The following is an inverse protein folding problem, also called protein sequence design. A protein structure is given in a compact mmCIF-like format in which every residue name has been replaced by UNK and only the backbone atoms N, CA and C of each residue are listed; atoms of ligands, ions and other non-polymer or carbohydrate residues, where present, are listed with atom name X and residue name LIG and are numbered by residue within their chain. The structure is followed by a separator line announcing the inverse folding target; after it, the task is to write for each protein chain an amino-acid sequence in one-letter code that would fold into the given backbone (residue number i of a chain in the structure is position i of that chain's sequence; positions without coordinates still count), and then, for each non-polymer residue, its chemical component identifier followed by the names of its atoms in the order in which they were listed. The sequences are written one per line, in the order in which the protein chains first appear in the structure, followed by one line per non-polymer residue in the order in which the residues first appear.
data_IF_648899263008
#
_entry.id   IF_648899263008
#
_cell.length_a   1.000
_cell.length_b   1.000
_cell.length_c   1.000
_cell.angle_alpha   90.00
_cell.angle_beta   90.00
_cell.angle_gamma   90.00
#
_symmetry.space_group_name_H-M   'P 1'
#
loop_
_entity.id
_entity.type
_entity.pdbx_description
1 polymer ?
#
# COMPACT_ATOMS: atom_id res chain seq x y z
N UNK A 1 -4.59 30.46 10.25
CA UNK A 1 -4.40 29.03 10.73
C UNK A 1 -3.62 28.35 10.11
N UNK A 2 -1.98 28.45 10.12
CA UNK A 2 -1.18 27.73 9.23
C UNK A 2 0.14 27.61 10.11
N UNK A 3 -0.04 26.71 11.26
CA UNK A 3 0.94 26.81 12.47
C UNK A 3 0.59 25.73 13.28
N UNK A 4 -0.26 24.34 12.61
CA UNK A 4 0.31 23.20 13.85
C UNK A 4 0.70 21.75 13.13
N UNK A 5 0.48 21.84 11.45
CA UNK A 5 0.71 21.46 10.48
C UNK A 5 2.47 20.43 10.41
N UNK A 6 3.65 20.93 11.37
CA UNK A 6 4.89 20.94 10.78
C UNK A 6 5.94 20.47 11.93
N UNK A 7 5.01 19.77 13.01
CA UNK A 7 5.98 19.40 14.41
C UNK A 7 6.00 18.12 14.05
N UNK A 8 5.58 16.99 13.93
CA UNK A 8 5.45 15.43 13.51
C UNK A 8 6.31 15.13 12.85
N UNK A 9 6.45 16.00 11.11
CA UNK A 9 6.97 15.59 10.14
C UNK A 9 8.59 15.42 10.32
N UNK A 10 9.05 14.47 9.73
CA UNK A 10 10.66 14.56 8.94
C UNK A 10 10.93 14.36 7.35
N UNK A 11 11.95 15.35 7.20
CA UNK A 11 11.77 15.28 5.45
C UNK A 11 13.32 14.91 5.09
N UNK A 12 13.30 14.06 4.97
CA UNK A 12 14.53 13.41 4.73
C UNK A 12 14.98 12.81 3.01
N UNK A 13 15.84 13.24 2.93
CA UNK A 13 16.23 12.87 1.33
C UNK A 13 16.92 11.15 0.50
N UNK A 14 16.60 10.93 -0.28
CA UNK A 14 16.54 9.49 -0.30
C UNK A 14 18.36 9.93 -0.95
N UNK A 15 18.65 9.10 -0.06
CA UNK A 15 20.36 8.25 -0.81
C UNK A 15 20.18 7.65 -1.69
N UNK A 16 19.56 6.59 -1.93
CA UNK A 16 19.25 5.29 -3.18
C UNK A 16 18.10 4.95 -3.21
N UNK A 17 17.69 4.87 -4.21
CA UNK A 17 16.33 4.31 -4.86
C UNK A 17 16.38 2.90 -5.51
N UNK A 18 16.52 1.77 -4.90
CA UNK A 18 16.16 0.60 -5.25
C UNK A 18 15.30 -0.22 -5.87
N UNK A 19 15.26 -0.23 -7.46
CA UNK A 19 13.96 -1.20 -7.54
C UNK A 19 13.84 -2.51 -7.94
N UNK A 20 13.38 -3.23 -7.85
CA UNK A 20 12.99 -4.58 -7.72
C UNK A 20 13.64 -4.98 -9.07
N UNK A 21 14.38 -6.09 -9.00
CA UNK A 21 15.64 -5.91 -10.30
C UNK A 21 14.81 -7.07 -11.18
N UNK A 22 13.36 -7.34 -10.64
CA UNK A 22 12.41 -8.37 -11.76
C UNK A 22 11.13 -7.38 -12.45
N UNK A 23 11.29 -6.27 -11.87
CA UNK A 23 10.11 -5.47 -11.89
C UNK A 23 10.00 -5.17 -13.25
N UNK A 24 8.44 -5.68 -14.20
CA UNK A 24 7.80 -5.67 -15.25
C UNK A 24 6.71 -4.76 -15.07
N UNK A 25 6.78 -3.59 -16.32
CA UNK A 25 6.30 -2.04 -16.26
C UNK A 25 4.46 -2.88 -17.29
N UNK A 26 5.02 -4.09 -17.99
CA UNK A 26 3.57 -4.48 -18.58
C UNK A 26 2.84 -5.02 -17.71
N UNK A 27 2.79 -6.06 -17.09
CA UNK A 27 2.27 -6.72 -15.91
C UNK A 27 1.97 -5.93 -14.66
N UNK A 28 2.98 -5.36 -14.40
CA UNK A 28 3.34 -4.47 -12.90
C UNK A 28 3.91 -5.48 -11.93
N UNK A 29 4.57 -7.22 -12.38
CA UNK A 29 4.89 -7.67 -11.72
C UNK A 29 6.14 -6.99 -11.04
N UNK A 30 6.15 -7.75 -9.48
CA UNK A 30 7.24 -7.02 -8.92
C UNK A 30 7.40 -5.33 -8.64
N UNK A 31 6.18 -4.96 -8.75
CA UNK A 31 6.01 -3.40 -8.67
C UNK A 31 6.12 -2.75 -6.86
N UNK A 32 7.51 -3.14 -6.18
CA UNK A 32 7.92 -2.87 -4.81
C UNK A 32 9.63 -2.52 -5.20
N UNK A 33 9.86 -1.20 -4.42
CA UNK A 33 10.96 -0.75 -4.37
C UNK A 33 11.56 -0.27 -2.92
N UNK A 34 12.74 -0.42 -2.58
CA UNK A 34 13.65 0.18 -1.57
C UNK A 34 14.33 1.85 -2.02
N UNK A 35 13.65 2.19 -0.65
CA UNK A 35 14.00 3.59 -0.52
C UNK A 35 15.19 3.50 0.50
N UNK A 36 16.48 4.20 0.53
CA UNK A 36 17.46 4.18 1.29
C UNK A 36 17.35 5.78 1.59
N UNK A 37 17.42 6.36 3.10
CA UNK A 37 17.00 7.59 3.64
C UNK A 37 18.45 7.83 3.39
N UNK A 38 19.11 9.40 3.19
CA UNK A 38 20.01 10.18 3.48
C UNK A 38 20.58 10.00 4.78
N UNK A 39 19.75 10.21 5.45
CA UNK A 39 19.70 10.02 6.99
C UNK A 39 18.76 9.13 7.73
N UNK A 40 19.18 8.43 8.63
CA UNK A 40 18.29 7.68 9.86
C UNK A 40 16.74 8.63 10.04
N UNK A 41 15.79 8.15 10.03
CA UNK A 41 14.66 8.80 10.79
C UNK A 41 15.15 8.64 12.08
N UNK A 42 14.32 10.18 12.77
CA UNK A 42 14.18 9.77 14.06
C UNK A 42 12.44 8.75 14.87
N UNK A 43 12.98 8.17 15.56
CA UNK A 43 11.53 7.20 15.50
C UNK A 43 10.92 8.34 16.93
N UNK A 44 9.94 8.22 16.91
CA UNK A 44 9.18 8.64 18.01
C UNK A 44 7.46 8.30 18.54
N UNK A 45 6.60 8.95 18.75
CA UNK A 45 5.33 8.15 19.03
C UNK A 45 4.58 8.35 17.37
N UNK A 46 4.57 9.30 16.81
CA UNK A 46 4.56 9.44 15.30
C UNK A 46 5.32 8.54 14.47
N UNK A 47 6.23 7.96 14.11
CA UNK A 47 7.76 7.82 13.41
C UNK A 47 7.83 6.27 14.15
N UNK A 48 7.25 5.33 13.55
CA UNK A 48 7.75 4.05 14.09
C UNK A 48 7.90 3.04 12.49
N UNK A 49 8.75 2.35 12.22
CA UNK A 49 8.78 1.09 11.73
C UNK A 49 7.70 0.18 11.73
N UNK A 50 6.62 -0.50 10.75
CA UNK A 50 6.43 -1.63 10.69
C UNK A 50 6.97 -3.25 10.13
N UNK A 51 6.32 -3.85 11.37
CA UNK A 51 7.32 -4.86 10.42
C UNK A 51 7.09 -6.04 9.41
N UNK A 52 8.23 -6.45 8.88
CA UNK A 52 7.97 -7.34 7.69
C UNK A 52 6.72 -8.44 7.78
N UNK A 53 6.15 -8.58 6.83
CA UNK A 53 5.36 -9.23 7.08
C UNK A 53 6.09 -10.63 6.55
N UNK A 54 6.21 -12.11 7.63
CA UNK A 54 7.00 -13.21 7.26
C UNK A 54 6.20 -14.59 5.96
N UNK A 55 4.87 -14.17 6.13
CA UNK A 55 4.14 -15.10 5.25
C UNK A 55 3.25 -14.31 4.39
N UNK A 56 2.54 -14.97 3.65
CA UNK A 56 1.33 -14.32 2.51
C UNK A 56 0.01 -14.37 3.26
N UNK A 57 -0.68 -13.24 3.32
CA UNK A 57 -2.17 -13.14 4.05
C UNK A 57 -3.04 -14.49 3.47
N UNK A 58 -3.60 -14.58 4.26
CA UNK A 58 -5.04 -15.51 3.70
C UNK A 58 -5.81 -14.76 3.22
N UNK A 59 -7.15 -15.78 2.59
CA UNK A 59 -8.47 -15.08 1.98
C UNK A 59 -8.61 -15.04 3.24
N UNK A 60 -9.93 -14.25 3.38
CA UNK A 60 -10.44 -13.25 4.94
C UNK A 60 -9.67 -12.81 5.53
N UNK A 61 -8.40 -12.37 6.31
CA UNK A 61 -7.50 -12.17 6.53
C UNK A 61 -8.01 -10.69 6.62
N UNK A 62 -7.77 -9.63 7.71
CA UNK A 62 -8.49 -8.08 7.28
C UNK A 62 -6.95 -7.33 7.00
N UNK A 63 -6.82 -6.33 6.14
CA UNK A 63 -5.88 -5.46 6.29
C UNK A 63 -6.51 -3.83 6.47
N UNK A 64 -5.96 -3.04 7.17
CA UNK A 64 -6.25 -1.76 7.14
C UNK A 64 -5.13 -0.97 6.07
N UNK A 65 -5.97 -0.23 5.29
CA UNK A 65 -5.66 0.67 4.62
C UNK A 65 -5.91 1.92 4.91
N UNK A 66 -4.58 2.67 4.87
CA UNK A 66 -4.52 4.10 5.07
C UNK A 66 -4.13 5.10 4.27
N UNK A 67 -4.86 5.94 4.07
CA UNK A 67 -4.58 7.43 3.28
C UNK A 67 -4.97 8.40 3.33
N UNK A 68 -4.02 9.55 3.09
CA UNK A 68 -4.59 10.78 2.99
C UNK A 68 -5.27 10.92 1.32
N UNK A 69 -6.79 11.25 1.60
CA UNK A 69 -7.40 11.82 0.91
C UNK A 69 -6.95 13.38 0.17
N UNK A 70 -6.28 13.51 -0.92
CA UNK A 70 -6.24 14.88 -1.75
C UNK A 70 -7.39 15.28 -2.80
N UNK A 71 -8.21 14.07 -2.80
CA UNK A 71 -8.81 14.42 -4.23
C UNK A 71 -10.57 15.09 -4.28
N UNK A 72 -10.76 14.99 -3.07
CA UNK A 72 -11.81 15.98 -2.79
C UNK A 72 -12.53 16.92 -1.55
N UNK A 73 -11.79 16.76 -0.31
CA UNK A 73 -11.27 17.63 0.77
C UNK A 73 -10.33 17.40 1.04
N UNK A 74 -9.85 19.16 0.92
CA UNK A 74 -8.85 19.37 1.84
C UNK A 74 -7.94 18.95 3.17
N UNK A 75 -8.66 18.47 3.59
CA UNK A 75 -8.64 17.79 4.75
C UNK A 75 -7.58 16.72 5.08
N UNK A 76 -6.24 17.25 5.43
CA UNK A 76 -5.03 16.70 5.61
C UNK A 76 -4.99 15.48 6.97
N UNK A 77 -5.85 15.11 6.91
CA UNK A 77 -6.32 13.96 7.85
C UNK A 77 -6.18 12.65 6.63
N UNK A 78 -5.27 11.28 7.88
CA UNK A 78 -5.21 10.05 7.30
C UNK A 78 -6.53 9.36 7.56
N UNK A 79 -7.30 8.74 7.15
CA UNK A 79 -8.45 7.75 6.88
C UNK A 79 -8.19 6.73 6.81
N UNK A 80 -8.42 5.66 7.40
CA UNK A 80 -8.23 4.23 7.44
C UNK A 80 -9.67 3.59 7.14
N UNK A 81 -9.46 2.03 6.40
CA UNK A 81 -10.94 1.26 5.74
C UNK A 81 -9.99 -0.41 6.21
N UNK A 82 -11.21 -1.10 6.99
CA UNK A 82 -10.51 -2.26 6.86
C UNK A 82 -10.58 -2.83 5.80
N UNK A 83 -10.22 -3.93 5.13
CA UNK A 83 -10.41 -4.41 3.79
C UNK A 83 -10.28 -6.12 3.85
N UNK A 84 -11.32 -7.00 3.68
CA UNK A 84 -10.87 -8.33 3.79
C UNK A 84 -9.95 -9.10 2.63
N UNK A 85 -8.90 -9.48 2.41
CA UNK A 85 -8.20 -10.09 1.54
C UNK A 85 -9.09 -10.82 1.13
N UNK A 86 -8.96 -11.30 -0.51
CA UNK A 86 -9.85 -11.83 -1.56
C UNK A 86 -9.43 -13.09 -2.02
N UNK A 87 -9.88 -13.98 -2.12
CA UNK A 87 -9.00 -15.05 -3.06
C UNK A 87 -8.41 -15.12 -4.46
N UNK A 88 -7.19 -15.39 -5.10
CA UNK A 88 -6.84 -15.55 -5.65
C UNK A 88 -7.29 -15.68 -7.13
N UNK A 89 -8.41 -16.91 -6.75
CA UNK A 89 -9.19 -16.91 -8.08
C UNK A 89 -10.50 -15.79 -8.14
N UNK A 90 -10.86 -15.21 -7.21
CA UNK A 90 -11.98 -14.00 -7.01
C UNK A 90 -11.03 -13.12 -7.87
N UNK A 91 -10.00 -12.96 -7.43
CA UNK A 91 -8.95 -11.87 -8.01
C UNK A 91 -8.84 -11.94 -9.39
N UNK A 92 -8.50 -13.18 -10.29
CA UNK A 92 -8.48 -13.68 -11.35
C UNK A 92 -9.83 -13.53 -12.28
N UNK A 93 -10.77 -13.62 -11.74
CA UNK A 93 -12.15 -13.82 -12.66
C UNK A 93 -12.53 -12.19 -12.86
N UNK A 94 -11.94 -11.14 -11.95
CA UNK A 94 -12.26 -9.92 -11.56
C UNK A 94 -11.26 -8.92 -12.88
N UNK A 95 -9.95 -9.42 -12.78
CA UNK A 95 -8.86 -9.07 -13.81
C UNK A 95 -8.17 -9.73 -14.72
N UNK A 96 -8.37 -10.74 -14.79
CA UNK A 96 -8.03 -11.46 -16.10
C UNK A 96 -6.62 -11.90 -15.50
N UNK A 97 -6.15 -12.23 -16.55
CA UNK A 97 -4.11 -12.41 -16.74
C UNK A 97 -3.35 -11.28 -16.35
N UNK A 98 -4.25 -9.97 -15.64
CA UNK A 98 -3.35 -9.20 -14.99
C UNK A 98 -2.76 -9.33 -13.39
N UNK A 99 -3.42 -10.29 -12.65
CA UNK A 99 -3.20 -10.66 -11.64
C UNK A 99 -1.82 -11.90 -11.82
N UNK A 100 -0.47 -11.81 -10.93
CA UNK A 100 0.31 -12.10 -10.69
C UNK A 100 0.44 -12.81 -9.67
N UNK A 101 1.39 -14.22 -9.45
CA UNK A 101 1.48 -14.98 -8.08
C UNK A 101 1.66 -13.80 -6.70
N UNK A 102 2.65 -12.78 -7.41
CA UNK A 102 3.18 -12.16 -6.46
C UNK A 102 2.10 -10.92 -6.17
N UNK A 103 0.75 -11.15 -6.35
CA UNK A 103 -0.13 -10.11 -6.45
C UNK A 103 -1.47 -10.44 -5.45
N UNK A 104 -1.98 -10.19 -4.61
CA UNK A 104 -2.98 -10.39 -4.10
C UNK A 104 -3.64 -9.25 -3.93
N UNK A 105 -5.42 -9.44 -3.25
CA UNK A 105 -6.24 -8.29 -3.41
C UNK A 105 -6.68 -8.22 -2.11
N UNK A 106 -6.99 -7.09 -2.15
CA UNK A 106 -8.07 -6.70 -0.87
C UNK A 106 -9.35 -5.87 -1.00
N UNK A 107 -10.81 -6.10 -0.09
CA UNK A 107 -11.89 -5.30 -0.34
C UNK A 107 -12.96 -6.27 -0.69
N UNK A 108 -13.97 -5.63 -1.40
CA UNK A 108 -15.37 -6.17 -1.73
C UNK A 108 -15.54 -6.16 -2.93
N UNK A 109 -16.33 -7.18 -3.17
CA UNK A 109 -16.73 -7.48 -4.68
C UNK A 109 -17.92 -6.80 -4.95
N UNK A 110 -18.66 -6.60 -4.43
CA UNK A 110 -20.25 -6.20 -4.63
C UNK A 110 -20.49 -4.69 -4.84
N UNK A 111 -20.52 -3.89 -6.05
CA UNK A 111 -20.66 -2.39 -6.25
C UNK A 111 -21.58 -1.71 -5.00
N UNK A 112 -21.56 -0.86 -4.85
CA UNK A 112 -21.71 0.68 -4.69
C UNK A 112 -21.18 2.01 -4.65
N UNK A 113 -21.92 2.54 -5.13
CA UNK A 113 -21.45 3.92 -5.14
C UNK A 113 -19.91 4.84 -4.46
N UNK A 114 -19.50 5.52 -5.34
CA UNK A 114 -18.59 5.96 -4.67
C UNK A 114 -16.81 6.12 -4.29
N UNK A 115 -16.72 4.75 -4.43
CA UNK A 115 -15.41 4.24 -4.07
C UNK A 115 -14.94 3.74 -5.43
N UNK A 116 -13.59 4.47 -5.22
CA UNK A 116 -12.39 3.72 -6.46
C UNK A 116 -12.00 2.68 -5.70
N UNK A 117 -12.49 1.42 -7.17
CA UNK A 117 -12.23 0.72 -7.14
C UNK A 117 -11.35 0.10 -5.88
N UNK A 118 -11.92 -0.45 -4.77
CA UNK A 118 -12.09 -1.46 -3.37
C UNK A 118 -11.28 -2.83 -3.93
N UNK A 119 -10.47 -2.77 -5.20
CA UNK A 119 -9.88 -3.94 -4.94
C UNK A 119 -8.20 -3.73 -5.64
N UNK A 120 -7.69 -3.75 -5.10
CA UNK A 120 -6.05 -3.04 -5.07
C UNK A 120 -4.94 -4.34 -5.25
N UNK A 121 -4.15 -4.50 -6.13
CA UNK A 121 -3.55 -5.75 -6.55
C UNK A 121 -2.46 -5.59 -5.36
N UNK A 122 -2.15 -6.21 -4.42
CA UNK A 122 -1.19 -5.94 -3.59
C UNK A 122 0.16 -6.71 -3.43
N UNK A 123 1.05 -6.65 -3.58
CA UNK A 123 2.60 -7.16 -4.05
C UNK A 123 3.17 -7.49 -2.62
N UNK A 124 3.88 -8.71 -2.60
CA UNK A 124 4.27 -9.43 -1.66
C UNK A 124 5.84 -10.05 -2.21
N UNK A 125 6.34 -10.01 -1.32
CA UNK A 125 8.07 -10.65 -1.94
C UNK A 125 7.95 -11.80 -0.76
N UNK A 126 8.20 -12.82 -1.17
CA UNK A 126 8.82 -14.16 -0.72
C UNK A 126 10.31 -14.32 -0.79
N UNK A 127 11.28 -14.41 0.22
CA UNK A 127 12.57 -14.61 0.17
C UNK A 127 12.38 -16.37 -0.61
#
# INVERSE_FOLDING_TARGET
AHLLKHIYEQRIRPEKVIAHPKYNDFSFNNDIMLIKLSTPATFNDNVKPIPLATSCPQTGDQCLEVRNEKLLRKTGVLQCLDLPVLSHSSCKAAYGNKITDNMFCAGFIEGSKDSCQVMMPVHFNQN
#
